data_IF_728502880490
#
_entry.id   IF_728502880490
#
_cell.length_a   1.000
_cell.length_b   1.000
_cell.length_c   1.000
_cell.angle_alpha   90.00
_cell.angle_beta   90.00
_cell.angle_gamma   90.00
#
_symmetry.space_group_name_H-M   'P 1'
#
loop_
_entity.id
_entity.type
_entity.pdbx_description
1 polymer ?
#
# COMPACT_ATOMS: atom_id res chain seq x y z
N UNK A 1 13.84 -10.78 -25.21
CA UNK A 1 12.75 -9.40 -24.35
C UNK A 1 11.74 -9.19 -24.75
N UNK A 2 11.00 -9.16 -25.87
CA UNK A 2 9.50 -8.89 -26.17
C UNK A 2 8.56 -9.98 -24.99
N UNK A 3 8.86 -10.93 -25.46
CA UNK A 3 8.30 -11.82 -24.76
C UNK A 3 8.35 -11.86 -23.04
N UNK A 4 9.10 -11.50 -22.51
CA UNK A 4 9.40 -11.32 -21.02
C UNK A 4 8.69 -9.77 -20.61
N UNK A 5 8.92 -8.35 -21.61
CA UNK A 5 7.85 -7.34 -21.16
C UNK A 5 6.32 -7.96 -21.44
N UNK A 6 5.95 -8.62 -22.42
CA UNK A 6 4.63 -9.03 -22.54
C UNK A 6 4.12 -10.37 -21.52
N UNK A 7 4.54 -10.79 -21.19
CA UNK A 7 4.71 -11.65 -19.54
C UNK A 7 4.30 -10.60 -18.70
N UNK A 8 5.57 -9.74 -18.34
CA UNK A 8 5.27 -8.96 -17.12
C UNK A 8 4.08 -8.09 -17.22
N UNK A 9 3.65 -7.71 -18.68
CA UNK A 9 2.23 -7.03 -18.76
C UNK A 9 0.79 -8.28 -18.10
N UNK A 10 1.25 -9.40 -18.64
CA UNK A 10 -0.12 -10.32 -18.09
C UNK A 10 -0.12 -10.64 -16.60
N UNK A 11 1.38 -10.81 -16.34
CA UNK A 11 1.72 -10.17 -14.98
C UNK A 11 0.73 -9.46 -13.97
N UNK A 12 0.84 -8.09 -14.36
CA UNK A 12 0.55 -7.14 -14.08
C UNK A 12 -1.10 -7.17 -14.27
N UNK A 13 -2.02 -7.24 -15.11
CA UNK A 13 -2.72 -7.26 -15.69
C UNK A 13 -4.02 -8.40 -14.26
N UNK A 14 -3.30 -9.67 -14.26
CA UNK A 14 -3.23 -10.66 -13.32
C UNK A 14 -3.42 -10.06 -12.02
N UNK A 15 -2.63 -9.30 -11.66
CA UNK A 15 -2.23 -8.69 -10.47
C UNK A 15 -3.53 -7.74 -10.55
N UNK A 16 -3.97 -7.19 -10.25
CA UNK A 16 -4.78 -6.20 -10.74
C UNK A 16 -6.43 -6.67 -10.85
N UNK A 17 -6.57 -7.57 -11.86
CA UNK A 17 -7.70 -8.51 -11.96
C UNK A 17 -8.04 -9.30 -10.30
N UNK A 18 -7.42 -10.10 -9.75
CA UNK A 18 -7.30 -10.20 -8.08
C UNK A 18 -7.68 -9.07 -7.45
N UNK A 19 -7.08 -8.03 -7.62
CA UNK A 19 -6.72 -6.82 -6.21
C UNK A 19 -8.70 -6.20 -6.92
N UNK A 20 -9.05 -6.14 -8.33
CA UNK A 20 -10.52 -5.68 -8.13
C UNK A 20 -11.14 -6.90 -7.82
N UNK A 21 -11.04 -7.97 -7.70
CA UNK A 21 -12.10 -9.43 -7.20
C UNK A 21 -11.83 -9.13 -5.47
N UNK A 22 -10.50 -8.86 -5.11
CA UNK A 22 -10.90 -9.08 -3.72
C UNK A 22 -11.76 -7.74 -2.88
N UNK A 23 -11.49 -6.57 -3.57
CA UNK A 23 -11.72 -5.13 -3.51
C UNK A 23 -13.78 -5.32 -3.55
N UNK A 24 -14.35 -5.99 -4.38
CA UNK A 24 -15.56 -6.20 -4.69
C UNK A 24 -15.80 -7.10 -3.76
N UNK A 25 -15.12 -8.46 -3.23
CA UNK A 25 -15.47 -8.74 -1.80
C UNK A 25 -15.53 -7.75 -0.60
N UNK A 26 -14.78 -7.38 -0.58
CA UNK A 26 -14.86 -6.12 0.45
C UNK A 26 -15.84 -5.02 0.30
N UNK A 27 -16.20 -4.69 -0.85
CA UNK A 27 -17.26 -3.84 -1.12
C UNK A 27 -18.25 -4.56 -0.41
N UNK A 28 -18.68 -5.85 -1.44
CA UNK A 28 -19.45 -7.00 -0.21
C UNK A 28 -19.64 -6.89 1.34
N UNK A 29 -18.68 -6.96 1.76
CA UNK A 29 -18.85 -7.39 3.40
C UNK A 29 -18.64 -5.68 3.89
N UNK A 30 -18.72 -4.53 3.05
CA UNK A 30 -19.16 -3.47 3.59
C UNK A 30 -20.72 -2.95 3.46
N UNK A 31 -20.99 -3.58 2.66
CA UNK A 31 -22.05 -3.90 2.18
C UNK A 31 -23.56 -4.39 3.07
N UNK A 32 -22.96 -5.52 3.77
CA UNK A 32 -23.38 -6.18 4.50
C UNK A 32 -23.26 -5.58 6.08
N UNK A 33 -22.18 -4.86 6.07
CA UNK A 33 -22.31 -4.28 7.49
C UNK A 33 -22.50 -2.80 8.24
N UNK A 34 -22.88 -1.99 6.72
CA UNK A 34 -23.75 -0.75 6.96
C UNK A 34 -25.41 -1.50 6.79
N UNK A 35 -26.09 -2.76 6.29
CA UNK A 35 -27.14 -3.02 6.37
C UNK A 35 -27.46 -3.85 7.55
N UNK A 36 -26.31 -4.74 8.30
CA UNK A 36 -26.87 -5.31 9.68
C UNK A 36 -25.63 -5.41 10.34
N UNK A 37 -25.15 -4.15 11.21
CA UNK A 37 -24.43 -3.63 12.10
C UNK A 37 -24.33 -4.57 13.10
N UNK A 38 -22.98 -5.40 13.42
CA UNK A 38 -22.62 -6.20 14.56
C UNK A 38 -21.42 -6.45 14.18
N UNK A 39 -20.65 -7.37 15.47
CA UNK A 39 -19.31 -7.73 15.31
C UNK A 39 -18.85 -8.27 14.56
N UNK A 40 -19.77 -9.37 13.91
CA UNK A 40 -19.28 -10.26 12.94
C UNK A 40 -19.39 -9.41 11.47
N UNK A 41 -19.96 -8.99 11.26
CA UNK A 41 -20.39 -7.76 9.67
C UNK A 41 -18.66 -6.99 9.86
N UNK A 42 -18.66 -6.23 11.16
CA UNK A 42 -17.54 -5.77 11.14
C UNK A 42 -16.17 -6.41 10.92
N UNK A 43 -16.33 -7.49 11.79
CA UNK A 43 -14.86 -8.26 11.39
C UNK A 43 -14.76 -9.12 10.43
N UNK A 44 -15.88 -9.07 9.72
CA UNK A 44 -16.01 -9.73 8.55
C UNK A 44 -15.36 -8.63 7.04
N UNK A 45 -15.72 -7.52 7.36
CA UNK A 45 -15.03 -6.51 6.81
C UNK A 45 -13.85 -6.83 6.55
N UNK A 46 -13.05 -6.22 7.88
CA UNK A 46 -11.83 -6.32 8.45
C UNK A 46 -11.15 -7.24 7.37
N UNK A 47 -11.36 -8.78 7.66
CA UNK A 47 -10.62 -9.76 7.44
C UNK A 47 -10.95 -9.54 5.42
N UNK A 48 -12.08 -9.48 4.90
CA UNK A 48 -11.96 -8.97 3.81
C UNK A 48 -11.08 -7.79 3.30
N UNK A 49 -10.63 -6.58 3.82
CA UNK A 49 -9.76 -5.57 4.14
C UNK A 49 -8.61 -6.69 3.81
N UNK A 50 -7.90 -7.30 4.80
CA UNK A 50 -6.75 -7.56 4.78
C UNK A 50 -6.80 -8.86 3.44
N UNK A 51 -7.30 -9.54 3.42
CA UNK A 51 -7.49 -10.43 1.99
C UNK A 51 -7.10 -9.52 0.94
N UNK A 52 -7.62 -8.30 0.76
CA UNK A 52 -7.75 -7.56 -0.81
C UNK A 52 -6.20 -6.46 -0.35
N UNK A 53 -5.37 -6.68 0.80
CA UNK A 53 -3.64 -6.23 0.40
C UNK A 53 -2.91 -7.43 -0.18
N UNK A 54 -3.54 -8.51 0.32
CA UNK A 54 -2.43 -8.92 0.10
C UNK A 54 -2.36 -9.48 -1.69
N UNK A 55 -3.20 -9.05 -2.43
CA UNK A 55 -2.63 -9.18 -4.19
C UNK A 55 -2.14 -7.66 -4.51
N UNK A 56 -2.93 -6.74 -3.98
CA UNK A 56 -2.61 -5.59 -4.59
C UNK A 56 -1.34 -5.13 -3.82
N UNK A 57 -0.71 -5.74 -2.74
CA UNK A 57 0.88 -5.31 -2.31
C UNK A 57 1.75 -5.69 -3.53
N UNK A 58 1.29 -7.27 -3.67
CA UNK A 58 2.16 -7.55 -5.04
C UNK A 58 2.28 -6.89 -5.99
N UNK A 59 1.39 -5.79 -6.40
CA UNK A 59 1.66 -5.12 -8.14
C UNK A 59 2.11 -4.06 -7.64
N UNK A 60 2.42 -3.53 -6.12
CA UNK A 60 3.69 -2.46 -5.37
C UNK A 60 4.53 -1.96 -7.02
N UNK A 61 5.51 -3.57 -7.42
CA UNK A 61 6.61 -3.65 -8.43
C UNK A 61 6.33 -2.88 -9.72
N UNK A 62 4.94 -2.83 -9.93
CA UNK A 62 4.62 -2.61 -11.29
C UNK A 62 4.62 -0.50 -11.25
N UNK A 63 4.63 -0.16 -10.16
CA UNK A 63 5.08 1.68 -10.26
C UNK A 63 5.79 2.14 -10.90
N UNK A 64 6.65 2.00 -10.12
CA UNK A 64 7.95 2.97 -10.00
C UNK A 64 8.84 3.07 -11.64
N UNK A 65 8.57 2.33 -12.66
CA UNK A 65 8.70 2.08 -14.18
C UNK A 65 7.75 2.74 -15.13
N UNK A 66 6.67 2.65 -14.87
CA UNK A 66 5.35 3.02 -15.30
C UNK A 66 4.58 4.31 -14.70
N UNK A 67 4.69 5.56 -15.28
CA UNK A 67 4.47 6.62 -14.90
C UNK A 67 2.76 6.66 -14.97
N UNK A 68 1.82 5.99 -15.54
CA UNK A 68 0.36 5.70 -15.19
C UNK A 68 -0.29 4.66 -13.95
N UNK A 69 0.97 4.24 -13.69
CA UNK A 69 0.69 3.49 -12.21
C UNK A 69 1.21 4.46 -11.00
N UNK A 70 2.10 4.54 -11.43
CA UNK A 70 2.66 5.37 -10.30
C UNK A 70 1.90 6.36 -9.85
N UNK A 71 1.49 7.34 -10.66
CA UNK A 71 0.18 8.70 -10.79
C UNK A 71 -0.99 8.22 -10.21
N UNK A 72 -0.98 7.10 -10.42
CA UNK A 72 -2.64 6.57 -9.72
C UNK A 72 -2.56 5.84 -8.37
N UNK A 73 -1.48 5.19 -8.11
CA UNK A 73 -0.89 4.95 -6.63
C UNK A 73 -1.68 5.51 -6.18
N UNK A 74 -1.21 6.92 -5.86
CA UNK A 74 -1.49 7.84 -4.91
C UNK A 74 -2.91 8.04 -4.50
N UNK A 75 -3.94 7.40 -5.47
CA UNK A 75 -5.04 7.33 -5.05
C UNK A 75 -5.55 6.13 -4.39
N UNK A 76 -4.96 5.18 -4.05
CA UNK A 76 -5.60 3.79 -3.99
C UNK A 76 -4.54 3.41 -2.81
N UNK A 77 -3.58 3.98 -2.68
CA UNK A 77 -2.42 3.15 -1.36
C UNK A 77 -2.12 4.54 -0.94
N UNK A 78 -2.11 5.68 -0.64
CA UNK A 78 -1.69 6.84 0.19
C UNK A 78 -1.97 6.92 1.54
N UNK A 79 -0.67 7.19 1.82
CA UNK A 79 -0.19 7.00 3.46
C UNK A 79 0.73 8.18 4.09
N UNK A 80 0.99 7.83 5.40
CA UNK A 80 0.46 8.52 6.27
C UNK A 80 -0.84 9.31 6.18
N UNK A 81 -2.33 9.03 6.68
CA UNK A 81 -3.20 9.89 6.78
C UNK A 81 -3.21 10.61 7.94
N UNK A 82 -3.71 11.86 7.66
CA UNK A 82 -4.69 12.79 8.69
C UNK A 82 -6.00 12.43 9.12
N UNK A 83 -5.87 11.39 9.91
CA UNK A 83 -7.37 10.73 10.29
C UNK A 83 -8.71 11.64 10.85
N UNK A 84 -7.94 12.83 11.06
CA UNK A 84 -9.16 14.18 11.87
C UNK A 84 -9.53 14.76 10.97
N UNK A 85 -9.65 14.74 9.05
CA UNK A 85 -9.81 15.01 8.11
C UNK A 85 -11.35 14.52 8.23
N UNK A 86 -11.05 12.99 8.20
CA UNK A 86 -12.28 12.08 7.94
C UNK A 86 -13.07 12.52 8.90
N UNK A 87 -13.26 11.98 9.88
CA UNK A 87 -14.48 11.58 11.43
C UNK A 87 -13.02 11.84 12.70
N UNK A 88 -13.72 12.11 13.46
CA UNK A 88 -14.20 11.75 14.98
C UNK A 88 -12.29 10.96 15.71
N UNK A 89 -11.65 12.16 16.20
CA UNK A 89 -10.57 11.54 16.78
C UNK A 89 -10.09 12.04 18.35
N UNK A 90 -9.08 11.46 18.99
CA UNK A 90 -8.82 11.67 20.44
C UNK A 90 -9.15 12.89 20.72
N UNK A 91 -8.76 13.44 21.64
CA UNK A 91 -9.02 14.75 21.92
C UNK A 91 -8.10 16.02 22.04
N UNK A 92 -6.61 15.38 21.86
CA UNK A 92 -5.25 16.30 21.47
C UNK A 92 -5.05 16.35 20.48
N UNK A 93 -5.44 15.55 19.31
CA UNK A 93 -5.82 15.46 17.78
C UNK A 93 -5.37 16.81 17.20
N UNK A 94 -4.57 16.82 15.71
CA UNK A 94 -4.60 17.70 15.09
C UNK A 94 -2.39 18.18 15.41
N UNK A 95 -2.76 19.53 14.14
CA UNK A 95 -1.33 19.65 14.16
C UNK A 95 -1.50 21.33 13.67
N UNK A 96 -0.02 22.33 13.71
CA UNK A 96 -0.46 23.63 12.96
C UNK A 96 -0.69 23.73 11.71
N UNK A 97 0.42 22.47 11.01
CA UNK A 97 1.01 22.88 9.80
C UNK A 97 -0.31 22.71 8.99
N UNK A 98 -1.48 21.36 9.49
CA UNK A 98 -2.62 21.24 8.18
C UNK A 98 -3.69 21.70 8.91
N UNK A 99 -4.22 22.50 8.71
CA UNK A 99 -5.46 23.03 9.13
C UNK A 99 -6.87 21.68 9.24
N UNK A 100 -6.53 21.20 7.72
CA UNK A 100 -7.78 20.38 7.81
C UNK A 100 -7.87 18.95 8.48
N UNK A 101 -6.51 18.72 9.35
CA UNK A 101 -6.92 17.57 10.04
C UNK A 101 -7.58 17.46 11.15
N UNK A 102 -8.39 18.55 11.45
CA UNK A 102 -9.22 17.95 12.57
C UNK A 102 -10.93 18.77 11.69
N UNK A 103 -10.79 18.36 10.48
CA UNK A 103 -12.05 19.08 9.34
C UNK A 103 -13.40 17.85 10.02
N UNK A 104 -13.01 16.39 10.41
CA UNK A 104 -13.75 15.96 10.18
C UNK A 104 -15.28 15.99 9.78
N UNK A 105 -15.31 15.64 8.17
CA UNK A 105 -15.95 15.59 7.08
C UNK A 105 -17.22 15.00 7.59
N UNK A 106 -17.15 13.96 8.02
CA UNK A 106 -18.38 13.15 8.36
C UNK A 106 -19.48 14.08 9.35
N UNK A 107 -18.55 15.01 10.47
CA UNK A 107 -19.69 15.79 11.00
C UNK A 107 -19.71 16.62 10.74
N UNK A 108 -19.15 17.53 9.80
CA UNK A 108 -19.02 18.81 9.32
C UNK A 108 -19.76 19.19 7.76
N UNK A 109 -21.30 18.90 7.57
CA UNK A 109 -21.73 19.39 6.06
C UNK A 109 -21.24 20.32 5.37
N UNK A 110 -20.82 21.47 5.69
CA UNK A 110 -20.72 22.51 4.79
C UNK A 110 -19.12 23.02 5.59
N UNK A 111 -18.74 23.32 4.83
CA UNK A 111 -17.32 24.19 5.35
C UNK A 111 -16.79 24.76 4.07
N UNK A 112 -15.50 25.21 4.63
CA UNK A 112 -14.67 26.31 3.35
C UNK A 112 -13.65 25.63 3.02
N UNK A 113 -13.15 25.60 2.11
CA UNK A 113 -11.99 24.88 1.29
C UNK A 113 -11.06 26.17 0.49
N UNK A 114 -10.05 26.62 0.80
CA UNK A 114 -9.52 27.68 -0.18
C UNK A 114 -10.74 28.94 -0.88
N UNK A 115 -11.06 29.10 0.19
CA UNK A 115 -12.15 30.50 0.32
C UNK A 115 -13.80 30.09 -0.48
N UNK A 116 -13.91 28.62 -0.81
CA UNK A 116 -15.41 28.52 -1.33
C UNK A 116 -15.56 27.37 0.24
N UNK A 117 -17.24 27.82 -0.37
CA UNK A 117 -18.09 26.96 0.87
C UNK A 117 -18.01 25.68 -0.23
N UNK A 118 -17.58 24.56 0.64
CA UNK A 118 -18.14 23.13 0.32
C UNK A 118 -19.26 22.90 0.79
N UNK A 119 -20.72 21.86 -0.14
CA UNK A 119 -21.48 21.33 0.61
C UNK A 119 -21.48 19.59 0.37
N UNK A 120 -21.16 19.24 1.55
CA UNK A 120 -20.69 18.20 1.63
C UNK A 120 -22.02 17.24 2.10
N UNK A 121 -23.04 18.01 2.64
CA UNK A 121 -24.47 17.06 3.11
C UNK A 121 -25.03 15.95 2.55
N UNK A 122 -24.33 15.23 1.28
CA UNK A 122 -24.32 14.16 0.99
C UNK A 122 -22.79 13.78 0.63
N UNK A 123 -21.97 12.54 0.98
CA UNK A 123 -21.01 12.32 0.53
C UNK A 123 -21.14 11.06 0.05
N UNK A 124 -20.00 11.27 -1.07
CA UNK A 124 -20.18 10.80 -2.74
C UNK A 124 -18.79 10.15 -3.04
N UNK A 125 -18.49 8.96 -4.11
CA UNK A 125 -16.88 9.29 -4.53
C UNK A 125 -16.40 10.33 -5.22
N UNK A 126 -17.14 11.39 -5.37
CA UNK A 126 -16.62 12.23 -6.49
C UNK A 126 -16.26 13.36 -5.63
N UNK A 127 -16.93 13.90 -4.66
CA UNK A 127 -16.71 14.60 -2.90
C UNK A 127 -15.56 13.96 -2.59
N UNK A 128 -14.82 13.18 -2.44
CA UNK A 128 -14.20 12.00 -1.52
C UNK A 128 -12.65 12.09 -3.09
N UNK A 129 -13.05 12.28 -4.12
CA UNK A 129 -11.29 11.85 -4.66
C UNK A 129 -11.33 13.75 -5.31
N UNK A 130 -11.99 14.40 -5.74
CA UNK A 130 -12.37 15.35 -6.53
C UNK A 130 -12.30 16.62 -5.60
N UNK A 131 -12.40 16.71 -4.57
CA UNK A 131 -12.85 17.91 -2.68
C UNK A 131 -11.67 17.63 -1.84
N UNK A 132 -11.54 16.29 -1.43
CA UNK A 132 -11.03 16.00 -0.03
C UNK A 132 -9.55 15.33 -0.38
N UNK A 133 -9.05 14.50 -1.36
CA UNK A 133 -8.11 14.11 -0.95
C UNK A 133 -7.40 14.56 -1.91
N UNK A 134 -6.05 14.62 -1.01
CA UNK A 134 -4.83 16.27 -0.99
C UNK A 134 -5.37 17.41 -0.87
N UNK A 135 -6.57 17.99 -0.51
CA UNK A 135 -6.88 19.16 -0.54
C UNK A 135 -6.03 19.85 0.00
N UNK A 136 -5.89 21.34 -0.08
CA UNK A 136 -4.96 22.07 -0.35
C UNK A 136 -3.57 21.31 -0.86
N UNK A 137 -3.33 20.91 -1.34
CA UNK A 137 -2.02 20.14 -1.65
C UNK A 137 -1.31 19.67 -0.37
N UNK A 138 -1.80 19.33 0.68
CA UNK A 138 -1.34 18.70 1.69
C UNK A 138 -1.65 17.20 1.62
N UNK A 139 -0.09 16.60 1.37
CA UNK A 139 -0.45 14.52 0.83
C UNK A 139 -0.80 14.11 2.23
N UNK A 140 -0.81 14.57 3.24
CA UNK A 140 -1.53 13.74 4.79
C UNK A 140 -2.72 13.72 4.78
N UNK A 141 -3.22 14.83 3.69
CA UNK A 141 -5.03 14.54 3.56
C UNK A 141 -5.43 13.92 3.06
N UNK A 142 -5.41 12.34 2.67
CA UNK A 142 -5.77 11.59 2.89
C UNK A 142 -6.72 10.87 2.48
N UNK A 143 -7.92 10.95 1.51
CA UNK A 143 -9.31 10.81 1.59
C UNK A 143 -10.10 9.61 1.01
N UNK A 144 -9.67 8.43 0.01
CA UNK A 144 -9.81 7.63 -0.58
C UNK A 144 -8.80 6.83 -0.01
N UNK A 145 -8.88 5.39 -1.11
CA UNK A 145 -8.10 4.01 -0.93
C UNK A 145 -8.06 3.89 0.17
N UNK A 146 -7.11 2.46 0.04
CA UNK A 146 -7.24 0.93 1.20
C UNK A 146 -6.84 2.27 2.60
N UNK A 147 -6.09 3.09 3.09
CA UNK A 147 -5.59 3.47 4.12
C UNK A 147 -7.10 4.01 4.91
N UNK A 148 -7.93 5.12 3.99
CA UNK A 148 -8.75 5.71 4.94
C UNK A 148 -10.18 4.70 4.77
N UNK A 149 -10.07 3.59 3.87
CA UNK A 149 -11.09 2.30 4.61
C UNK A 149 -10.98 1.85 5.88
N UNK A 150 -9.36 1.43 5.74
CA UNK A 150 -9.07 0.76 7.00
C UNK A 150 -9.41 1.64 8.70
N UNK A 151 -9.06 3.25 8.30
CA UNK A 151 -9.29 4.11 9.20
C UNK A 151 -11.02 3.50 9.26
N UNK A 152 -11.76 4.03 8.24
CA UNK A 152 -12.86 3.84 8.36
C UNK A 152 -13.25 2.26 9.57
N UNK A 153 -12.43 1.21 9.30
CA UNK A 153 -12.50 -0.41 9.71
C UNK A 153 -12.60 -0.34 10.95
N UNK A 154 -11.50 0.06 11.71
CA UNK A 154 -10.77 -0.08 12.86
C UNK A 154 -10.41 1.44 13.53
N UNK A 155 -10.64 2.29 12.92
CA UNK A 155 -10.49 4.02 14.26
C UNK A 155 -8.88 3.93 13.97
N UNK A 156 -9.20 4.85 14.96
CA UNK A 156 -7.32 5.26 15.32
C UNK A 156 -6.41 3.94 16.22
N UNK A 157 -5.41 3.67 16.51
CA UNK A 157 -5.05 2.99 17.32
C UNK A 157 -4.54 4.18 18.44
N UNK A 158 -4.80 3.89 19.64
CA UNK A 158 -4.62 4.63 20.46
C UNK A 158 -3.43 3.75 21.11
N UNK A 159 -2.82 2.61 21.10
CA UNK A 159 -1.66 1.72 21.85
C UNK A 159 -0.45 2.05 21.79
N UNK A 160 -0.08 2.94 20.65
CA UNK A 160 0.88 3.31 20.40
C UNK A 160 2.16 2.28 20.22
N UNK A 161 2.99 2.35 20.87
CA UNK A 161 3.88 1.10 20.18
C UNK A 161 3.23 -0.38 21.02
N UNK A 162 2.55 -0.55 21.83
CA UNK A 162 1.80 -1.59 22.43
C UNK A 162 0.97 -2.33 21.71
N UNK A 163 0.74 -3.56 21.78
CA UNK A 163 -0.25 -4.83 21.24
C UNK A 163 -1.55 -3.79 21.01
N UNK A 164 -2.19 -4.26 20.00
CA UNK A 164 -3.44 -3.62 19.79
C UNK A 164 -3.66 -2.83 18.77
N UNK A 165 -4.57 -3.25 17.72
CA UNK A 165 -5.32 -2.60 16.47
C UNK A 165 -6.21 -1.32 16.83
N UNK A 166 -6.78 -0.92 16.15
CA UNK A 166 -7.82 0.69 16.24
C UNK A 166 -9.11 -0.47 16.63
N UNK A 167 -9.60 -0.03 17.38
CA UNK A 167 -11.26 -0.59 18.36
C UNK A 167 -12.29 0.18 17.95
N UNK A 168 -12.96 0.20 16.91
CA UNK A 168 -13.73 0.92 16.14
C UNK A 168 -14.91 0.13 17.04
N UNK A 169 -16.25 1.04 17.05
CA UNK A 169 -17.16 -0.58 17.42
C UNK A 169 -17.84 -0.23 16.59
N UNK A 170 -18.38 -1.68 16.30
CA UNK A 170 -19.98 -1.75 14.89
C UNK A 170 -20.77 -0.60 15.36
N UNK A 171 -21.03 -0.47 16.51
CA UNK A 171 -22.34 0.78 16.63
C UNK A 171 -22.14 2.25 16.02
N UNK A 172 -20.64 2.60 15.63
CA UNK A 172 -20.56 3.23 14.75
C UNK A 172 -21.16 3.53 13.24
N UNK A 173 -21.92 2.08 13.26
CA UNK A 173 -22.21 2.39 11.99
C UNK A 173 -24.11 1.69 12.03
N UNK A 174 -24.09 1.51 13.48
CA UNK A 174 -25.36 1.42 13.83
C UNK A 174 -26.96 2.54 13.23
N UNK A 175 -27.70 2.11 13.51
CA UNK A 175 -28.94 3.58 13.15
C UNK A 175 -29.68 3.47 15.00
N UNK A 176 -29.83 5.19 14.46
CA UNK A 176 -30.98 5.54 15.31
C UNK A 176 -30.49 5.37 16.86
N UNK A 177 -30.66 5.28 18.08
CA UNK A 177 -31.14 5.31 19.41
C UNK A 177 -29.42 4.51 19.87
N UNK A 178 -28.82 3.36 18.90
CA UNK A 178 -28.13 2.54 18.87
C UNK A 178 -26.36 2.86 18.02
N UNK A 179 -26.19 4.07 17.48
CA UNK A 179 -25.61 4.83 17.35
C UNK A 179 -24.94 5.46 18.11
N UNK A 180 -23.10 4.74 18.24
CA UNK A 180 -22.24 5.79 19.03
C UNK A 180 -21.36 6.59 18.21
N UNK A 181 -20.83 7.39 18.62
CA UNK A 181 -20.11 9.10 18.07
C UNK A 181 -20.75 9.29 17.57
N UNK A 182 -22.12 9.83 16.81
CA UNK A 182 -22.59 10.36 16.13
C UNK A 182 -22.39 9.97 15.02
N UNK A 183 -23.39 10.55 13.86
CA UNK A 183 -23.21 10.83 12.27
C UNK A 183 -23.00 9.92 12.12
N UNK A 184 -23.70 8.46 12.41
CA UNK A 184 -23.53 7.05 11.78
C UNK A 184 -23.80 6.65 10.09
N UNK A 185 -24.96 7.58 10.28
CA UNK A 185 -25.35 7.36 8.53
C UNK A 185 -24.21 8.03 7.58
N UNK A 186 -23.88 8.86 8.20
CA UNK A 186 -22.85 9.57 7.54
C UNK A 186 -21.41 8.90 6.79
N UNK A 187 -21.10 8.26 8.43
CA UNK A 187 -20.00 7.32 8.12
C UNK A 187 -19.90 5.72 7.53
N UNK A 188 -21.13 5.20 7.54
CA UNK A 188 -22.02 4.59 6.31
C UNK A 188 -21.41 5.15 5.07
N UNK A 189 -22.22 5.99 4.40
CA UNK A 189 -22.03 7.10 3.29
C UNK A 189 -20.10 7.35 3.14
N UNK A 190 -19.26 7.74 3.90
CA UNK A 190 -18.10 7.54 3.56
C UNK A 190 -17.23 5.83 3.45
N UNK A 191 -17.75 5.49 3.83
CA UNK A 191 -17.33 4.04 3.63
C UNK A 191 -17.85 3.42 2.82
N UNK A 192 -19.16 3.60 2.47
CA UNK A 192 -19.45 2.92 1.04
C UNK A 192 -19.00 3.61 0.31
N UNK A 193 -18.68 5.11 0.15
CA UNK A 193 -18.43 5.93 -1.18
C UNK A 193 -16.94 5.32 -1.69
N UNK A 194 -16.10 5.03 -0.19
CA UNK A 194 -14.36 5.30 -0.36
C UNK A 194 -14.12 3.35 -1.03
N UNK A 195 -14.97 3.16 -0.61
CA UNK A 195 -15.11 1.23 -1.01
C UNK A 195 -15.30 1.19 -2.31
N UNK A 196 -16.51 1.98 -3.44
CA UNK A 196 -17.41 2.13 -4.25
C UNK A 196 -16.00 2.90 -5.19
N UNK A 197 -15.83 3.98 -4.65
CA UNK A 197 -14.75 4.02 -5.16
C UNK A 197 -12.94 3.61 -5.40
N UNK A 198 -12.55 2.91 -4.53
CA UNK A 198 -11.63 1.59 -4.87
C UNK A 198 -11.69 0.90 -5.82
N UNK A 199 -13.01 0.04 -6.10
CA UNK A 199 -13.52 -0.49 -7.06
C UNK A 199 -13.42 -0.04 -8.69
N UNK A 200 -14.03 1.18 -8.47
CA UNK A 200 -13.96 2.14 -9.46
C UNK A 200 -12.34 2.09 -10.04
N UNK A 201 -11.58 2.74 -9.25
CA UNK A 201 -10.30 2.72 -9.76
C UNK A 201 -9.66 1.34 -9.97
N UNK A 202 -9.31 0.37 -8.89
CA UNK A 202 -9.16 -0.86 -9.28
C UNK A 202 -9.57 -1.08 -11.11
N UNK A 203 -10.77 -0.99 -11.24
CA UNK A 203 -11.32 -1.42 -12.80
C UNK A 203 -10.56 -0.37 -13.61
N UNK A 204 -10.28 0.28 -14.02
CA UNK A 204 -9.43 1.65 -13.96
C UNK A 204 -8.33 0.94 -14.43
N UNK A 205 -7.33 0.31 -13.60
CA UNK A 205 -6.24 -0.05 -13.67
C UNK A 205 -5.86 -1.47 -14.14
N UNK A 206 -7.23 -2.13 -14.46
CA UNK A 206 -7.53 -3.06 -14.86
C UNK A 206 -7.51 -2.74 -16.36
N UNK A 207 -8.54 -2.13 -16.99
CA UNK A 207 -8.40 -1.43 -18.28
C UNK A 207 -6.99 -0.95 -18.86
N UNK A 208 -6.56 -0.18 -17.96
CA UNK A 208 -5.01 0.19 -18.13
C UNK A 208 -3.78 -0.78 -18.71
N UNK A 209 -4.45 -2.24 -18.13
CA UNK A 209 -3.06 -3.38 -18.09
C UNK A 209 -3.86 -4.40 -19.19
N UNK A 210 -5.15 -4.15 -19.55
CA UNK A 210 -5.78 -4.90 -20.75
C UNK A 210 -4.89 -5.02 -22.42
N UNK A 211 -5.17 -6.04 -22.89
CA UNK A 211 -4.45 -5.88 -24.51
C UNK A 211 -4.38 -4.63 -25.28
N UNK A 212 -5.31 -3.99 -25.26
CA UNK A 212 -4.53 -2.33 -25.73
C UNK A 212 -4.80 -1.54 -24.58
N UNK A 213 -4.52 -1.08 -22.86
CA UNK A 213 -4.31 -0.72 -22.26
C UNK A 213 -2.70 0.32 -22.59
N UNK A 214 -3.13 1.91 -21.56
CA UNK A 214 -2.14 2.60 -21.94
C UNK A 214 -1.07 2.21 -20.88
N UNK A 215 -1.13 1.40 -19.46
CA UNK A 215 -0.06 1.20 -18.88
C UNK A 215 0.36 0.17 -19.97
N UNK A 216 0.26 -0.78 -20.33
CA UNK A 216 0.54 -2.19 -20.72
C UNK A 216 1.29 -1.36 -22.41
N UNK A 217 0.75 -0.80 -22.70
CA UNK A 217 1.68 0.12 -23.74
C UNK A 217 3.02 0.60 -23.55
N UNK A 218 3.03 1.20 -22.56
CA UNK A 218 4.26 1.54 -22.33
C UNK A 218 5.05 1.65 -22.01
N UNK A 219 4.95 0.00 -21.84
CA UNK A 219 6.03 -0.81 -21.46
C UNK A 219 6.33 -1.71 -22.66
N UNK A 220 5.18 -2.53 -23.24
CA UNK A 220 5.32 -3.19 -24.20
C UNK A 220 5.70 -2.56 -25.77
N UNK A 221 5.90 -1.34 -26.06
CA UNK A 221 5.63 -0.76 -27.09
C UNK A 221 7.61 -0.56 -27.72
N UNK A 222 8.37 -0.69 -27.03
CA UNK A 222 10.03 -0.39 -26.60
C UNK A 222 10.36 -1.70 -25.58
N UNK A 223 10.46 -2.96 -25.90
CA UNK A 223 10.86 -3.95 -25.18
C UNK A 223 12.13 -3.52 -24.46
N UNK A 224 13.08 -2.86 -25.04
CA UNK A 224 14.21 -2.68 -23.93
C UNK A 224 13.88 -1.19 -22.97
N UNK A 225 13.20 -0.40 -23.09
CA UNK A 225 12.79 0.59 -21.95
C UNK A 225 11.57 -0.22 -21.31
N UNK A 226 10.55 -1.40 -21.80
CA UNK A 226 9.93 -2.02 -20.90
C UNK A 226 10.59 -3.06 -20.04
N UNK A 227 11.81 -3.46 -19.73
CA UNK A 227 12.82 -4.24 -19.16
C UNK A 227 13.10 -3.20 -18.42
N UNK A 228 13.93 -2.04 -18.57
CA UNK A 228 13.84 -0.87 -17.60
C UNK A 228 13.24 -0.83 -16.62
N UNK A 229 11.81 -0.55 -17.37
CA UNK A 229 10.68 0.01 -16.87
C UNK A 229 10.57 -1.05 -15.22
N UNK A 230 10.73 -2.67 -15.58
CA UNK A 230 10.76 -4.01 -14.42
C UNK A 230 11.80 -3.19 -13.35
N UNK A 231 12.98 -3.09 -13.93
CA UNK A 231 14.15 -2.83 -13.04
C UNK A 231 14.07 -1.84 -12.46
N UNK A 232 13.52 -0.64 -12.46
CA UNK A 232 13.15 0.14 -12.15
C UNK A 232 12.05 0.37 -10.89
N UNK A 233 11.30 -0.52 -10.96
CA UNK A 233 10.20 -1.05 -10.58
C UNK A 233 10.53 -1.47 -9.33
N UNK A 234 11.75 -3.08 -9.30
CA UNK A 234 12.29 -3.46 -8.89
C UNK A 234 13.37 -3.57 -7.24
N UNK A 235 13.92 -2.47 -8.15
CA UNK A 235 15.12 -0.99 -7.40
C UNK A 235 14.63 0.04 -6.44
N UNK A 236 13.43 0.61 -7.10
CA UNK A 236 12.70 1.61 -6.60
C UNK A 236 11.97 1.25 -5.21
N UNK A 237 10.69 -0.24 -5.36
CA UNK A 237 10.68 -0.45 -4.67
C UNK A 237 11.15 -0.88 -3.25
N UNK A 238 12.73 -2.16 -3.78
CA UNK A 238 13.61 -2.44 -2.91
C UNK A 238 13.81 -1.04 -1.88
N UNK A 239 14.50 -0.65 -2.51
CA UNK A 239 15.15 0.47 -1.56
C UNK A 239 15.24 1.54 -1.28
N UNK A 240 13.98 2.68 -1.54
CA UNK A 240 13.64 3.77 -1.49
C UNK A 240 12.06 3.59 -0.94
N UNK A 241 11.39 3.19 -1.16
CA UNK A 241 10.45 2.81 -1.23
C UNK A 241 9.99 1.66 0.36
N UNK A 242 9.95 0.44 0.02
CA UNK A 242 10.20 -0.78 1.17
C UNK A 242 10.93 -0.63 2.40
N UNK A 243 12.46 -0.84 1.92
CA UNK A 243 13.53 -0.64 2.88
C UNK A 243 13.94 0.66 3.63
N UNK A 244 13.58 1.62 2.90
CA UNK A 244 13.84 2.91 3.47
C UNK A 244 12.15 3.86 4.11
N UNK A 245 11.39 4.49 3.39
CA UNK A 245 10.00 4.80 3.71
C UNK A 245 8.92 3.97 4.13
N UNK A 246 9.19 2.67 3.94
CA UNK A 246 7.73 2.14 4.91
C UNK A 246 8.87 1.35 6.00
N UNK A 247 9.91 0.69 6.23
CA UNK A 247 10.59 0.04 6.89
C UNK A 247 11.21 0.99 8.09
N UNK A 248 12.74 1.24 7.66
CA UNK A 248 13.46 2.10 8.65
C UNK A 248 13.17 3.42 9.17
N UNK A 249 12.40 4.17 8.46
CA UNK A 249 11.49 5.72 9.05
C UNK A 249 10.97 5.02 10.02
N UNK A 250 10.36 4.30 10.09
CA UNK A 250 9.16 4.39 11.32
C UNK A 250 10.28 3.49 12.41
N UNK A 251 10.92 2.78 12.26
CA UNK A 251 12.00 1.73 13.49
C UNK A 251 12.86 3.27 13.66
N UNK A 252 13.65 4.15 12.70
CA UNK A 252 14.60 5.00 13.55
C UNK A 252 13.73 6.31 14.38
N UNK A 253 12.69 6.43 14.04
CA UNK A 253 11.65 7.47 14.67
C UNK A 253 10.74 6.50 15.84
N UNK A 254 10.80 5.56 16.29
CA UNK A 254 10.17 4.62 17.05
C UNK A 254 8.84 4.70 16.79
N UNK A 255 7.99 5.57 15.63
CA UNK A 255 6.85 6.09 15.42
C UNK A 255 6.07 4.83 14.82
N UNK A 256 4.84 4.61 15.56
CA UNK A 256 3.73 3.89 15.00
C UNK A 256 2.74 4.21 14.01
N UNK A 257 2.91 6.18 13.64
CA UNK A 257 1.90 6.43 12.43
C UNK A 257 2.94 6.71 11.43
N UNK A 258 4.43 5.71 10.87
CA UNK A 258 4.67 5.68 10.40
C UNK A 258 4.80 4.37 9.55
N UNK A 259 3.82 3.81 10.59
CA UNK A 259 3.08 2.01 10.19
C UNK A 259 2.21 2.60 8.94
N UNK A 260 2.85 1.32 7.74
CA UNK A 260 1.89 1.91 6.65
C UNK A 260 0.11 1.19 6.56
N UNK A 261 0.19 0.30 7.50
CA UNK A 261 -1.16 -0.11 8.14
C UNK A 261 -1.62 0.07 9.42
N UNK A 262 -1.48 0.95 9.94
CA UNK A 262 -1.17 1.48 11.48
C UNK A 262 -2.64 1.65 11.93
N UNK A 263 -3.52 1.38 11.39
CA UNK A 263 -5.14 1.26 12.21
C UNK A 263 -4.92 -0.41 12.11
N UNK A 264 -4.71 -1.14 11.36
CA UNK A 264 -5.58 -2.73 11.78
C UNK A 264 -3.99 -3.29 12.06
N UNK A 265 -2.61 -3.31 12.03
CA UNK A 265 -1.44 -3.78 12.86
C UNK A 265 -1.53 -5.12 11.58
N UNK A 266 -1.34 -4.48 10.08
CA UNK A 266 -1.56 -5.37 9.26
C UNK A 266 -0.24 -4.87 8.18
N UNK A 267 0.43 -4.03 8.74
CA UNK A 267 2.14 -3.70 8.02
C UNK A 267 3.08 -4.84 8.09
N UNK A 268 2.85 -5.80 8.65
CA UNK A 268 4.19 -7.33 8.38
C UNK A 268 3.45 -8.27 7.12
N UNK A 269 2.35 -7.98 6.85
CA UNK A 269 1.79 -8.90 5.71
C UNK A 269 1.88 -7.75 4.63
N UNK A 270 1.88 -6.60 4.30
CA UNK A 270 1.79 -6.03 3.42
C UNK A 270 3.27 -5.36 3.21
N UNK A 271 4.33 -5.47 3.91
CA UNK A 271 5.72 -5.66 3.82
C UNK A 271 6.29 -6.55 3.11
N UNK A 272 5.49 -7.88 3.77
CA UNK A 272 5.83 -9.18 3.01
C UNK A 272 5.75 -9.10 1.74
N UNK A 273 4.30 -9.36 1.12
CA UNK A 273 3.93 -8.83 -0.39
C UNK A 273 4.39 -7.94 -1.23
N UNK A 274 5.01 -6.89 -0.78
CA UNK A 274 5.62 -5.97 -1.60
C UNK A 274 6.90 -6.88 -1.87
N UNK A 275 7.43 -7.27 -0.80
CA UNK A 275 8.82 -8.17 -1.32
C UNK A 275 8.44 -9.68 -1.97
N UNK A 276 7.56 -9.60 -1.80
CA UNK A 276 7.16 -11.36 -2.60
C UNK A 276 6.71 -10.60 -4.49
N UNK A 277 5.93 -9.42 -4.63
CA UNK A 277 5.96 -8.71 -5.77
C UNK A 277 7.22 -8.68 -6.69
N UNK A 278 8.22 -8.04 -5.95
CA UNK A 278 9.94 -7.42 -6.48
C UNK A 278 10.36 -9.22 -7.06
N UNK A 279 9.59 -10.26 -6.25
CA UNK A 279 10.61 -11.08 -6.44
C UNK A 279 9.60 -12.24 -7.76
N UNK A 280 8.22 -11.86 -7.60
CA UNK A 280 7.19 -12.39 -8.58
C UNK A 280 8.10 -11.83 -9.91
N UNK A 281 8.13 -10.75 -10.25
CA UNK A 281 8.66 -9.89 -11.24
C UNK A 281 10.20 -10.32 -11.74
N UNK A 282 11.19 -10.43 -10.82
CA UNK A 282 11.92 -11.16 -11.55
C UNK A 282 11.92 -12.74 -11.92
N UNK A 283 11.51 -13.51 -11.53
CA UNK A 283 10.96 -14.97 -11.61
C UNK A 283 10.23 -15.03 -12.72
N UNK A 284 9.27 -14.10 -13.03
CA UNK A 284 8.43 -14.07 -13.97
C UNK A 284 7.00 -15.08 -13.64
N UNK A 285 6.71 -15.02 -12.67
CA UNK A 285 5.79 -15.88 -11.46
C UNK A 285 4.79 -15.41 -10.62
N UNK A 286 3.47 -15.30 -10.82
CA UNK A 286 2.19 -14.86 -10.11
C UNK A 286 1.90 -15.90 -9.71
N UNK A 287 1.46 -15.96 -8.26
CA UNK A 287 0.08 -17.17 -7.88
C UNK A 287 -0.64 -16.26 -7.62
N UNK A 288 -1.76 -16.56 -8.05
CA UNK A 288 -3.50 -15.44 -7.96
C UNK A 288 -4.12 -16.19 -7.06
N UNK A 289 -5.44 -15.43 -6.15
CA UNK A 289 -5.92 -15.93 -5.29
C UNK A 289 -6.35 -17.09 -5.23
N UNK A 290 -7.05 -17.60 -6.25
CA UNK A 290 -7.53 -18.72 -6.32
C UNK A 290 -6.52 -19.94 -6.62
N UNK A 291 -5.31 -19.60 -6.46
CA UNK A 291 -4.27 -20.78 -6.25
C UNK A 291 -3.87 -21.07 -7.91
N UNK A 292 -4.31 -20.63 -8.71
CA UNK A 292 -3.55 -20.89 -10.29
C UNK A 292 -2.12 -19.70 -10.35
N UNK A 293 -1.27 -20.30 -11.43
CA UNK A 293 -0.02 -19.63 -11.66
C UNK A 293 0.18 -19.17 -12.81
N UNK A 294 0.11 -17.80 -12.59
CA UNK A 294 0.74 -16.88 -14.43
C UNK A 294 2.33 -16.96 -14.26
N UNK A 295 2.70 -17.78 -15.33
CA UNK A 295 4.32 -18.43 -15.64
C UNK A 295 4.33 -17.95 -16.71
N UNK A 296 5.78 -17.38 -17.45
CA UNK A 296 6.28 -17.14 -18.42
C UNK A 296 7.75 -16.98 -18.40
N UNK A 297 8.07 -16.46 -19.53
CA UNK A 297 9.26 -15.77 -20.07
C UNK A 297 9.79 -15.13 -18.88
N UNK A 298 11.30 -14.28 -18.25
CA UNK A 298 11.90 -14.27 -17.08
C UNK A 298 12.99 -12.91 -17.40
N UNK A 299 12.72 -12.42 -16.31
CA UNK A 299 13.88 -11.45 -16.35
C UNK A 299 15.22 -12.02 -15.80
N UNK A 300 14.88 -13.13 -15.19
CA UNK A 300 15.68 -14.12 -14.35
C UNK A 300 16.21 -14.97 -16.10
N UNK A 301 15.60 -15.31 -16.78
CA UNK A 301 16.09 -15.74 -18.14
C UNK A 301 17.37 -15.25 -18.97
N UNK A 302 16.87 -13.75 -18.87
CA UNK A 302 17.63 -13.00 -19.80
C UNK A 302 18.87 -12.53 -19.09
N UNK A 303 18.93 -12.16 -17.88
CA UNK A 303 20.15 -12.01 -17.16
C UNK A 303 20.70 -13.09 -17.25
N UNK A 304 20.51 -14.71 -16.74
CA UNK A 304 20.70 -15.37 -16.65
C UNK A 304 21.88 -16.13 -18.36
N UNK A 305 21.30 -15.25 -19.40
CA UNK A 305 21.64 -15.35 -20.85
C UNK A 305 23.08 -14.67 -21.22
N UNK A 306 23.25 -12.99 -19.91
CA UNK A 306 24.15 -12.66 -20.10
C UNK A 306 25.12 -12.73 -19.44
N UNK A 307 24.82 -12.67 -18.16
CA UNK A 307 25.94 -13.07 -16.98
C UNK A 307 24.97 -14.10 -16.12
N UNK A 308 25.30 -15.55 -15.83
CA UNK A 308 24.81 -16.28 -15.13
C UNK A 308 24.99 -16.28 -13.60
N UNK A 309 26.31 -15.38 -13.23
CA UNK A 309 26.19 -15.52 -11.75
C UNK A 309 25.74 -14.46 -11.49
N UNK A 310 25.61 -13.11 -12.24
CA UNK A 310 24.32 -11.89 -11.27
C UNK A 310 22.75 -12.59 -11.50
N UNK A 311 22.51 -13.11 -12.42
CA UNK A 311 21.09 -14.07 -12.08
C UNK A 311 21.54 -15.10 -11.14
N UNK A 312 22.12 -15.74 -10.80
CA UNK A 312 22.31 -16.88 -9.41
C UNK A 312 22.19 -16.01 -8.56
N UNK A 313 23.44 -14.75 -8.18
CA UNK A 313 23.15 -14.01 -6.83
C UNK A 313 22.07 -13.18 -6.50
N UNK A 314 21.10 -12.52 -7.64
CA UNK A 314 20.25 -11.91 -7.61
C UNK A 314 18.92 -12.66 -6.94
N UNK A 315 18.88 -14.61 -7.73
CA UNK A 315 17.83 -15.09 -7.14
C UNK A 315 18.44 -15.45 -5.67
N UNK A 316 19.47 -15.82 -5.52
CA UNK A 316 19.65 -16.09 -3.82
C UNK A 316 19.57 -14.84 -2.86
N UNK A 317 19.58 -13.22 -3.61
CA UNK A 317 19.30 -12.42 -2.56
C UNK A 317 17.49 -12.07 -2.28
N UNK A 318 17.23 -12.75 -3.05
CA UNK A 318 15.58 -11.80 -3.76
C UNK A 318 14.92 -13.06 -2.68
N UNK A 319 15.72 -14.34 -2.75
CA UNK A 319 14.85 -15.34 -1.67
C UNK A 319 15.34 -14.86 -0.59
N UNK A 320 16.55 -14.32 -0.01
CA UNK A 320 16.86 -13.80 1.00
C UNK A 320 16.27 -13.00 1.82
N UNK A 321 15.65 -11.82 0.77
CA UNK A 321 14.65 -10.56 1.41
C UNK A 321 13.63 -11.16 1.49
N UNK A 322 12.65 -11.96 0.74
CA UNK A 322 11.28 -12.66 0.84
C UNK A 322 11.41 -13.77 2.61
N UNK A 323 12.58 -14.59 2.88
CA UNK A 323 12.53 -15.35 3.71
C UNK A 323 12.86 -14.18 4.95
N UNK A 324 13.72 -12.52 4.97
CA UNK A 324 14.05 -11.75 6.16
C UNK A 324 12.62 -11.35 6.19
N UNK A 325 11.51 -10.82 5.19
CA UNK A 325 10.36 -10.48 5.40
C UNK A 325 9.01 -11.30 6.06
N UNK A 326 9.30 -12.59 5.60
CA UNK A 326 8.47 -13.34 6.24
C UNK A 326 9.34 -13.89 7.71
N UNK A 327 10.58 -13.39 8.26
CA UNK A 327 10.54 -13.78 9.63
C UNK A 327 9.47 -12.34 10.03
N UNK A 328 9.60 -11.36 10.04
CA UNK A 328 8.81 -10.26 10.37
C UNK A 328 7.80 -10.52 10.06
N UNK A 329 6.90 -10.68 9.04
CA UNK A 329 5.60 -11.47 8.92
C UNK A 329 4.99 -12.95 10.29
N UNK A 330 6.35 -13.23 10.42
CA UNK A 330 5.85 -14.67 11.10
C UNK A 330 5.93 -13.97 12.85
N UNK A 331 6.54 -13.20 12.67
CA UNK A 331 6.30 -12.66 14.13
C UNK A 331 5.22 -11.98 14.68
N UNK A 332 4.28 -11.08 13.55
CA UNK A 332 3.00 -10.40 13.18
C UNK A 332 2.14 -10.95 13.39
N UNK A 333 2.14 -12.64 12.81
CA UNK A 333 1.14 -13.64 12.90
C UNK A 333 1.13 -13.71 14.30
N UNK A 334 2.31 -14.24 15.12
CA UNK A 334 2.30 -14.59 16.72
C UNK A 334 1.67 -13.62 17.16
N UNK A 335 1.33 -12.06 17.29
CA UNK A 335 0.66 -10.84 17.98
C UNK A 335 2.07 -10.30 18.01
N UNK A 336 3.42 -10.47 18.12
CA UNK A 336 4.16 -9.26 17.88
C UNK A 336 4.15 -7.96 16.66
N UNK A 337 3.03 -7.56 16.48
CA UNK A 337 2.94 -6.72 15.36
C UNK A 337 3.66 -5.61 15.02
N UNK A 338 4.01 -4.68 14.18
CA UNK A 338 5.23 -4.33 13.86
C UNK A 338 5.33 -2.95 14.07
N UNK A 339 4.02 -2.72 15.03
CA UNK A 339 4.31 -1.52 15.85
C UNK A 339 4.76 -1.53 17.61
N UNK A 340 4.90 -3.26 17.86
CA UNK A 340 5.65 -3.55 19.03
C UNK A 340 7.18 -3.88 18.92
N UNK A 341 7.38 -4.11 17.51
CA UNK A 341 8.77 -4.51 17.18
C UNK A 341 9.34 -3.14 16.62
N UNK A 342 8.91 -2.05 16.02
CA UNK A 342 9.51 -0.88 16.43
C UNK A 342 9.45 0.12 17.70
N UNK A 343 9.11 -0.38 18.59
CA UNK A 343 9.02 0.17 20.44
C UNK A 343 10.80 0.56 20.25
N UNK A 344 11.06 2.05 21.49
CA UNK A 344 12.12 1.96 21.84
C UNK A 344 12.81 0.43 22.39
N UNK A 345 14.16 0.35 22.64
CA UNK A 345 14.96 -0.59 22.92
C UNK A 345 14.02 -2.09 22.81
N UNK A 346 13.41 -1.93 21.71
CA UNK A 346 13.03 -3.85 21.06
C UNK A 346 14.03 -4.26 20.30
N UNK A 347 15.27 -4.93 20.82
CA UNK A 347 16.18 -5.34 20.17
C UNK A 347 16.00 -6.30 19.31
N UNK A 348 14.87 -7.42 19.55
CA UNK A 348 14.43 -8.48 18.76
C UNK A 348 13.74 -7.55 17.45
N UNK A 349 13.09 -6.79 17.95
CA UNK A 349 12.02 -6.03 16.47
C UNK A 349 13.19 -5.32 15.91
N UNK A 350 13.97 -4.63 16.53
CA UNK A 350 15.31 -4.00 15.50
C UNK A 350 16.47 -4.68 14.69
N UNK A 351 16.57 -5.80 15.35
CA UNK A 351 17.13 -6.77 14.57
C UNK A 351 16.37 -7.65 13.39
N UNK A 352 14.77 -8.20 13.27
CA UNK A 352 14.15 -8.55 12.81
C UNK A 352 13.78 -7.46 11.33
N UNK A 353 13.57 -6.05 11.75
CA UNK A 353 13.54 -5.08 10.50
C UNK A 353 14.67 -4.86 9.96
N UNK A 354 15.64 -4.58 10.76
CA UNK A 354 17.01 -4.37 10.11
C UNK A 354 17.64 -5.79 9.16
N UNK A 355 17.30 -6.73 9.69
CA UNK A 355 17.44 -8.18 8.35
C UNK A 355 16.66 -8.10 7.29
N UNK A 356 15.76 -7.68 7.33
CA UNK A 356 14.74 -7.26 6.37
C UNK A 356 15.35 -5.89 4.82
N UNK A 357 15.62 -5.04 6.14
CA UNK A 357 16.31 -3.69 5.39
C UNK A 357 17.65 -3.98 4.33
N UNK A 358 18.08 -4.38 5.29
CA UNK A 358 19.63 -5.04 4.73
C UNK A 358 19.21 -5.89 3.51
N UNK A 359 18.31 -7.15 3.41
CA UNK A 359 18.40 -7.95 2.74
C UNK A 359 17.60 -7.09 1.26
N UNK A 360 17.03 -6.25 1.33
CA UNK A 360 16.64 -5.46 0.62
C UNK A 360 17.33 -4.67 -0.28
N UNK A 361 18.38 -3.89 0.77
CA UNK A 361 19.38 -2.90 0.00
C UNK A 361 20.43 -3.72 -0.51
N UNK A 362 21.11 -4.77 -0.44
CA UNK A 362 21.54 -6.05 -0.68
C UNK A 362 21.30 -6.18 -2.30
N UNK A 363 19.75 -6.83 -2.49
CA UNK A 363 19.65 -7.17 -3.88
C UNK A 363 19.47 -5.89 -4.45
N UNK A 364 19.25 -4.53 -3.99
CA UNK A 364 19.14 -3.24 -4.93
C UNK A 364 20.44 -2.94 -6.14
N UNK A 365 21.63 -3.37 -4.69
CA UNK A 365 22.76 -3.40 -5.84
C UNK A 365 23.10 -4.80 -7.12
N UNK A 366 22.12 -5.42 -6.67
CA UNK A 366 22.50 -6.42 -7.52
C UNK A 366 21.14 -6.46 -9.15
N UNK A 367 20.15 -5.67 -8.70
CA UNK A 367 19.15 -5.33 -9.70
C UNK A 367 19.95 -4.56 -10.28
N UNK A 368 21.10 -3.23 -9.96
CA UNK A 368 22.05 -2.63 -10.69
C UNK A 368 22.93 -3.34 -11.38
N UNK A 369 23.63 -4.28 -10.84
CA UNK A 369 24.23 -5.33 -11.87
C UNK A 369 23.60 -5.73 -12.91
N UNK A 370 22.15 -6.70 -12.49
CA UNK A 370 21.23 -6.41 -13.57
C UNK A 370 21.25 -5.82 -14.89
N UNK A 371 21.41 -4.32 -14.44
CA UNK A 371 20.85 -3.47 -15.59
C UNK A 371 22.14 -3.55 -16.42
N UNK A 372 23.45 -3.18 -15.46
CA UNK A 372 24.88 -3.32 -16.29
C UNK A 372 24.58 -4.81 -17.27
N UNK A 373 24.16 -5.88 -16.33
CA UNK A 373 24.68 -7.04 -17.53
C UNK A 373 23.70 -7.41 -18.58
N UNK A 374 22.78 -6.68 -18.87
CA UNK A 374 22.08 -6.30 -20.03
C UNK A 374 22.39 -5.37 -20.83
N UNK A 375 23.42 -4.54 -20.54
CA UNK A 375 23.84 -3.02 -21.44
C UNK A 375 22.68 -2.23 -21.55
N UNK A 376 22.16 -2.03 -20.53
CA UNK A 376 21.21 -0.90 -20.34
C UNK A 376 21.32 0.61 -20.24
N UNK A 377 20.99 0.98 -20.12
CA UNK A 377 20.82 2.91 -19.63
C UNK A 377 21.33 2.56 -18.14
N UNK A 378 22.07 3.51 -16.98
CA UNK A 378 22.43 3.34 -15.77
C UNK A 378 20.57 4.02 -15.17
N UNK A 379 20.47 3.46 -14.20
CA UNK A 379 19.14 3.91 -13.63
C UNK A 379 19.13 4.37 -12.34
N UNK A 380 18.24 5.51 -11.45
CA UNK A 380 17.87 6.18 -10.80
C UNK A 380 17.52 5.85 -10.61
N UNK A 381 17.28 4.80 -8.93
CA UNK A 381 16.09 3.96 -7.90
C UNK A 381 15.78 4.78 -7.02
N UNK A 382 14.43 5.00 -6.64
CA UNK A 382 14.23 6.08 -5.78
C UNK A 382 14.79 5.72 -4.56
N UNK A 383 15.74 7.17 -3.83
CA UNK A 383 16.06 7.09 -2.48
C UNK A 383 15.30 7.37 -1.02
N UNK A 384 15.74 7.25 -0.30
CA UNK A 384 15.25 7.38 1.08
C UNK A 384 16.20 8.60 2.03
N UNK A 385 15.84 9.37 2.51
CA UNK A 385 16.70 9.73 3.78
C UNK A 385 16.68 8.88 5.17
N UNK A 386 16.40 8.07 5.17
CA UNK A 386 16.22 7.20 6.24
C UNK A 386 17.80 5.93 5.76
N UNK A 387 18.28 5.83 4.80
CA UNK A 387 19.13 4.69 4.05
C UNK A 387 20.23 6.05 3.16
N UNK A 388 19.83 7.29 2.89
CA UNK A 388 20.75 7.83 1.96
C UNK A 388 21.61 9.16 2.82
N UNK A 389 20.74 9.89 4.04
CA UNK A 389 20.98 10.91 4.70
C UNK A 389 20.38 10.47 6.41
N UNK A 390 20.59 9.25 7.09
CA UNK A 390 19.52 8.87 8.38
C UNK A 390 19.76 10.45 9.38
N UNK A 391 20.87 11.14 9.29
CA UNK A 391 21.15 12.45 10.12
C UNK A 391 19.85 13.18 9.82
N UNK A 392 19.05 13.77 8.90
CA UNK A 392 18.17 14.53 8.10
C UNK A 392 16.98 13.88 8.65
N UNK A 393 16.52 13.05 9.17
CA UNK A 393 15.06 11.95 9.96
C UNK A 393 15.13 12.97 11.23
N UNK A 394 16.19 13.36 11.38
CA UNK A 394 15.77 13.87 12.79
C UNK A 394 15.69 15.84 12.94
N UNK A 395 15.95 16.42 11.96
CA UNK A 395 16.21 17.96 11.43
C UNK A 395 15.01 18.09 11.10
#
# INVERSE_FOLDING_TARGET
PDEVVSHYADMALAGYQDSLTTAEALQAAVKALIATPSDETLQAARDAWKAARIPYQQTEAFRFGNPIVDDWEGRVNSWPLDEGLIDYTSGDYGNEENALATLNVIATPKFTLSGKEIDASTITPELISGTLHEADGIEANVASGYHAIEFMLWGQDLNGTNPGAGARPYSDYAAGDACTNGNCDRRAAYLQSATDLLVSDLTEMVDNWDEDGPARAAVTADPQKGILAMLTGMGSLSYGELGGERMKLGLMLNDPEEEHDCFSDNTHNSHFYDGLGIRNVYLGSYTRTDGSTVQGPSLSELVAAADPAVDTQLKAELDASVAALQAVKDAGDAGKTYDTLIAPGNAEGEALIMGAVNALVTQTASVDRAVTALGLSKVEFEGSDSLDNPNAVFQ
#
